data_IF_239030830289
#
_entry.id   IF_239030830289
#
_cell.length_a   1.000
_cell.length_b   1.000
_cell.length_c   1.000
_cell.angle_alpha   90.00
_cell.angle_beta   90.00
_cell.angle_gamma   90.00
#
_symmetry.space_group_name_H-M   'P 1'
#
loop_
_entity.id
_entity.type
_entity.pdbx_description
1 polymer ?
#
# COMPACT_ATOMS: atom_id res chain seq x y z
N UNK A 1 3.24 21.48 7.45
CA UNK A 1 3.77 20.18 6.11
C UNK A 1 2.69 20.09 4.82
N UNK A 2 3.16 19.62 4.33
CA UNK A 2 2.90 20.18 2.53
C UNK A 2 1.94 18.32 2.51
N UNK A 3 0.62 18.89 2.21
CA UNK A 3 0.01 18.11 1.96
C UNK A 3 0.08 17.31 0.28
N UNK A 4 0.36 15.95 0.65
CA UNK A 4 1.04 14.73 -0.72
C UNK A 4 -0.38 14.19 -1.25
N UNK A 5 -1.35 13.86 -0.49
CA UNK A 5 -2.90 13.23 -1.32
C UNK A 5 -3.79 14.33 -0.69
N UNK A 6 -4.91 14.56 -1.69
CA UNK A 6 -5.74 15.14 -1.21
C UNK A 6 -7.19 14.22 -2.81
N UNK A 7 -8.12 13.88 -1.85
CA UNK A 7 -9.14 13.42 -1.98
C UNK A 7 -10.77 14.19 -1.96
N UNK A 8 -11.50 14.58 -2.68
CA UNK A 8 -12.49 15.36 -3.06
C UNK A 8 -13.80 14.89 -3.92
N UNK A 9 -14.84 14.21 -2.74
CA UNK A 9 -16.08 14.05 -2.73
C UNK A 9 -15.50 12.79 -4.31
N UNK A 10 -15.24 11.76 -3.43
CA UNK A 10 -14.57 10.26 -4.57
C UNK A 10 -15.86 10.05 -4.45
N UNK A 11 -16.46 9.05 -5.55
CA UNK A 11 -17.43 7.95 -5.79
C UNK A 11 -16.84 6.86 -6.28
N UNK A 12 -17.17 5.37 -5.91
CA UNK A 12 -17.01 4.39 -6.65
C UNK A 12 -18.08 3.32 -6.51
N UNK A 13 -18.58 3.14 -7.87
CA UNK A 13 -19.93 2.60 -7.78
C UNK A 13 -20.06 1.41 -8.86
N UNK A 14 -20.25 0.16 -8.21
CA UNK A 14 -20.12 -1.16 -8.89
C UNK A 14 -21.67 -1.08 -9.85
N UNK A 15 -21.77 -1.58 -10.96
CA UNK A 15 -23.01 -2.49 -11.52
C UNK A 15 -23.14 -3.79 -11.06
N UNK A 16 -24.16 -4.45 -10.06
CA UNK A 16 -24.17 -5.65 -10.11
C UNK A 16 -25.63 -6.19 -10.29
N UNK A 17 -25.67 -7.39 -10.62
CA UNK A 17 -27.34 -8.03 -10.65
C UNK A 17 -28.33 -7.45 -10.18
N UNK A 18 -28.04 -7.30 -8.57
CA UNK A 18 -29.24 -6.68 -7.56
C UNK A 18 -29.07 -5.01 -7.78
N UNK A 19 -28.45 -4.08 -8.59
CA UNK A 19 -28.04 -3.09 -9.07
C UNK A 19 -27.19 -2.28 -8.51
N UNK A 20 -27.15 -1.26 -8.14
CA UNK A 20 -25.52 -0.09 -8.26
C UNK A 20 -25.37 -0.15 -6.46
N UNK A 21 -23.91 -1.11 -6.73
CA UNK A 21 -23.31 -0.89 -5.19
C UNK A 21 -22.60 0.24 -5.08
N UNK A 22 -22.90 1.12 -3.89
CA UNK A 22 -21.84 2.51 -3.69
C UNK A 22 -21.01 1.81 -2.91
N UNK A 23 -19.62 1.43 -3.28
CA UNK A 23 -18.48 0.83 -2.49
C UNK A 23 -18.06 2.13 -1.83
N UNK A 24 -17.61 2.95 -2.18
CA UNK A 24 -17.33 4.27 -1.88
C UNK A 24 -18.32 5.44 -2.32
N UNK A 25 -18.74 6.36 -1.40
CA UNK A 25 -19.57 7.36 -1.45
C UNK A 25 -19.27 8.65 -1.07
N UNK A 26 -19.06 9.67 -1.92
CA UNK A 26 -18.99 10.81 -1.57
C UNK A 26 -17.93 11.03 -0.33
N UNK A 27 -16.49 10.59 -0.18
CA UNK A 27 -15.57 10.57 0.20
C UNK A 27 -14.56 11.95 0.15
N UNK A 28 -14.08 12.50 1.20
CA UNK A 28 -13.36 13.73 1.18
C UNK A 28 -12.09 13.29 2.34
N UNK A 29 -10.97 13.37 2.54
CA UNK A 29 -9.88 13.72 3.04
C UNK A 29 -8.37 14.29 2.70
N UNK A 30 -7.49 14.72 3.36
CA UNK A 30 -6.09 14.76 2.50
C UNK A 30 -5.35 14.08 4.00
N UNK A 31 -4.17 13.98 3.40
CA UNK A 31 -2.76 13.15 4.08
C UNK A 31 -1.57 14.35 3.70
N UNK A 32 -1.47 14.92 5.24
CA UNK A 32 0.29 15.77 5.08
C UNK A 32 1.47 14.45 4.95
N UNK A 33 2.12 15.00 4.20
CA UNK A 33 3.88 14.31 4.09
C UNK A 33 4.41 13.50 5.36
N UNK A 34 4.78 12.64 5.27
CA UNK A 34 5.00 11.59 6.27
C UNK A 34 4.00 10.93 7.30
N UNK A 35 2.64 11.02 7.04
CA UNK A 35 1.98 10.90 7.94
C UNK A 35 1.08 9.39 7.68
N UNK A 36 0.54 9.00 8.61
CA UNK A 36 -0.36 7.54 8.42
C UNK A 36 -1.84 8.10 8.66
N UNK A 37 -2.64 7.97 7.40
CA UNK A 37 -4.36 7.75 8.15
C UNK A 37 -4.40 6.13 7.64
N UNK A 38 -4.78 6.37 9.16
CA UNK A 38 -5.18 4.95 9.38
C UNK A 38 -7.19 4.49 8.95
N UNK A 39 -7.39 3.60 8.09
CA UNK A 39 -8.79 3.70 7.23
C UNK A 39 -9.45 2.11 8.20
N UNK A 40 -10.55 2.45 8.77
CA UNK A 40 -10.96 1.78 10.16
C UNK A 40 -12.58 1.10 9.75
N UNK A 41 -13.20 0.37 9.53
CA UNK A 41 -14.34 0.19 9.66
C UNK A 41 -14.83 -1.84 9.31
N UNK A 42 -16.42 -1.54 9.20
CA UNK A 42 -16.69 -3.51 9.41
C UNK A 42 -15.83 -3.94 7.73
N UNK A 43 -15.87 -5.53 7.68
CA UNK A 43 -15.76 -6.36 6.40
C UNK A 43 -16.58 -5.77 5.39
N UNK A 44 -16.05 -5.30 4.06
CA UNK A 44 -16.97 -5.11 3.32
C UNK A 44 -17.46 -3.43 3.36
N UNK A 45 -17.44 -2.77 3.99
CA UNK A 45 -17.89 -1.39 4.21
C UNK A 45 -17.13 0.02 3.24
N UNK A 46 -16.27 -0.62 2.13
CA UNK A 46 -15.25 -0.07 1.04
C UNK A 46 -13.92 0.67 1.08
N UNK A 47 -13.37 0.50 2.61
CA UNK A 47 -11.77 0.18 2.68
C UNK A 47 -10.77 -0.02 1.79
N UNK A 48 -11.00 -1.30 1.35
CA UNK A 48 -9.67 -1.84 0.53
C UNK A 48 -10.42 -0.84 -0.85
N UNK A 49 -11.38 -0.87 -1.35
CA UNK A 49 -11.97 -0.36 -2.51
C UNK A 49 -11.50 1.14 -2.76
N UNK A 50 -11.72 2.21 -1.67
CA UNK A 50 -10.92 3.29 -1.50
C UNK A 50 -9.46 3.14 -1.71
N UNK A 51 -8.57 2.52 -0.87
CA UNK A 51 -7.13 2.28 -1.65
C UNK A 51 -6.76 1.83 -3.18
N UNK A 52 -7.89 1.42 -3.40
CA UNK A 52 -7.42 0.65 -4.77
C UNK A 52 -7.96 1.79 -5.98
N UNK A 53 -8.65 2.42 -5.51
CA UNK A 53 -9.04 3.90 -6.51
C UNK A 53 -8.38 4.80 -6.29
N UNK A 54 -7.92 5.18 -5.23
CA UNK A 54 -6.50 6.28 -4.74
C UNK A 54 -5.36 5.69 -5.83
N UNK A 55 -4.92 4.71 -6.02
CA UNK A 55 -3.49 4.11 -6.58
C UNK A 55 -4.02 3.86 -7.89
N UNK A 56 -5.03 4.10 -8.78
CA UNK A 56 -5.74 3.96 -9.96
C UNK A 56 -5.79 2.20 -10.17
N UNK A 57 -5.77 1.46 -9.41
CA UNK A 57 -5.89 -0.04 -9.45
C UNK A 57 -7.55 -0.21 -9.84
N UNK A 58 -8.33 1.10 -9.56
CA UNK A 58 -9.61 0.72 -9.93
C UNK A 58 -10.40 2.27 -10.47
N UNK A 59 -10.76 2.22 -11.58
CA UNK A 59 -11.17 3.63 -11.80
C UNK A 59 -12.19 4.47 -10.99
N UNK A 60 -12.32 5.38 -10.56
CA UNK A 60 -13.44 6.21 -9.90
C UNK A 60 -14.47 6.57 -11.12
N UNK A 61 -15.37 6.45 -10.33
CA UNK A 61 -16.94 6.89 -10.57
C UNK A 61 -17.13 8.50 -10.71
N UNK A 62 -16.77 9.26 -9.62
CA UNK A 62 -16.58 10.79 -9.77
C UNK A 62 -15.91 10.65 -8.48
N UNK A 63 -15.52 12.34 -8.95
CA UNK A 63 -14.92 12.95 -7.63
C UNK A 63 -13.43 13.39 -7.97
N UNK A 64 -12.64 13.82 -7.82
CA UNK A 64 -11.15 14.38 -7.80
C UNK A 64 -10.26 13.57 -6.71
N UNK A 65 -8.96 13.43 -7.29
CA UNK A 65 -7.77 12.75 -6.51
C UNK A 65 -6.47 13.70 -7.23
N UNK A 66 -6.11 14.92 -5.99
CA UNK A 66 -4.79 15.04 -5.97
C UNK A 66 -3.31 14.89 -5.09
N UNK A 67 -2.20 14.30 -6.36
CA UNK A 67 -1.29 13.97 -5.51
C UNK A 67 -0.19 15.17 -5.87
N UNK A 68 0.56 15.09 -4.81
CA UNK A 68 1.35 16.25 -4.95
C UNK A 68 1.23 17.72 -5.23
N UNK A 69 -0.32 17.73 -5.32
CA UNK A 69 -1.06 19.41 -5.69
C UNK A 69 -1.49 19.11 -6.96
N UNK A 70 -1.10 18.07 -7.85
CA UNK A 70 -1.02 17.67 -9.34
C UNK A 70 -2.65 16.70 -9.19
N UNK A 71 -3.43 17.06 -9.96
CA UNK A 71 -5.07 16.69 -9.99
C UNK A 71 -4.39 15.48 -11.01
N UNK A 72 -4.78 13.73 -10.51
CA UNK A 72 -4.58 12.60 -11.34
C UNK A 72 -5.89 11.81 -11.04
N UNK A 73 -7.04 12.59 -11.30
CA UNK A 73 -8.09 12.01 -11.33
C UNK A 73 -8.38 10.81 -12.88
N UNK A 74 -8.20 11.18 -13.95
CA UNK A 74 -8.24 10.67 -15.22
C UNK A 74 -7.07 10.53 -15.48
N UNK A 75 -5.55 9.62 -15.16
CA UNK A 75 -4.33 10.14 -15.75
C UNK A 75 -4.25 9.70 -16.62
N UNK A 76 -3.41 10.39 -18.03
CA UNK A 76 -3.14 9.50 -19.30
C UNK A 76 -2.00 8.41 -19.04
N UNK A 77 -1.56 7.44 -19.99
CA UNK A 77 -1.01 6.31 -19.90
C UNK A 77 0.58 6.67 -19.71
N UNK A 78 0.87 7.63 -19.67
CA UNK A 78 2.50 8.27 -19.21
C UNK A 78 2.48 8.32 -17.91
N UNK A 79 1.46 9.11 -17.54
CA UNK A 79 1.16 9.59 -16.22
C UNK A 79 0.71 8.58 -15.09
N UNK A 80 0.35 7.51 -15.95
CA UNK A 80 -0.38 6.64 -15.02
C UNK A 80 1.33 5.73 -14.25
N UNK A 81 2.27 5.71 -15.83
CA UNK A 81 3.51 4.96 -14.83
C UNK A 81 4.31 5.65 -14.23
N UNK A 82 3.97 7.05 -14.30
CA UNK A 82 5.00 7.69 -13.33
C UNK A 82 4.33 7.58 -11.89
N UNK A 83 3.17 7.82 -11.82
CA UNK A 83 2.07 7.30 -10.60
C UNK A 83 2.21 5.71 -9.69
N UNK A 84 2.63 5.05 -10.83
CA UNK A 84 2.58 3.47 -9.84
C UNK A 84 4.40 3.17 -9.45
N UNK A 85 5.10 4.32 -10.15
CA UNK A 85 6.69 4.50 -8.94
C UNK A 85 6.27 5.24 -7.57
N UNK A 86 5.55 6.05 -7.82
CA UNK A 86 5.66 7.21 -6.24
C UNK A 86 4.37 6.51 -5.14
N UNK A 87 3.56 5.56 -5.77
CA UNK A 87 2.33 5.33 -4.82
C UNK A 87 2.19 3.77 -5.30
N UNK A 88 2.63 3.05 -4.45
CA UNK A 88 2.58 1.66 -3.98
C UNK A 88 1.74 1.10 -3.38
N UNK A 89 1.30 -0.04 -3.54
CA UNK A 89 0.56 -1.50 -2.51
C UNK A 89 1.02 -2.06 -1.50
N UNK A 90 0.95 -2.71 -0.86
CA UNK A 90 1.22 -3.86 -0.16
C UNK A 90 -0.40 -4.47 0.48
N UNK A 91 -0.88 -5.65 -0.02
CA UNK A 91 -1.90 -6.27 0.08
C UNK A 91 -2.00 -7.02 1.12
N UNK A 92 -3.25 -7.49 1.39
CA UNK A 92 -3.81 -8.32 2.71
C UNK A 92 -3.04 -9.32 2.76
N UNK A 93 -3.01 -10.37 1.57
CA UNK A 93 -2.72 -11.60 1.54
C UNK A 93 -1.67 -11.93 0.98
N UNK A 94 -0.28 -11.90 1.66
CA UNK A 94 0.98 -12.03 1.09
C UNK A 94 1.42 -13.43 -0.10
N UNK A 95 0.32 -14.35 0.31
CA UNK A 95 0.71 -15.99 -0.24
C UNK A 95 0.05 -15.41 -2.05
N UNK A 96 -1.35 -15.18 -1.79
CA UNK A 96 -1.72 -14.47 -3.25
C UNK A 96 -1.26 -13.58 -4.05
N UNK A 97 -0.55 -12.61 -3.63
CA UNK A 97 0.19 -11.37 -3.99
C UNK A 97 1.68 -11.20 -4.67
N UNK A 98 2.22 -12.66 -4.43
CA UNK A 98 3.26 -13.11 -4.54
C UNK A 98 3.28 -13.99 -5.56
N UNK A 99 4.37 -13.84 -6.66
CA UNK A 99 4.12 -15.04 -7.73
C UNK A 99 5.23 -16.30 -6.99
N UNK A 100 3.79 -17.23 -7.21
CA UNK A 100 4.99 -18.44 -6.17
C UNK A 100 6.29 -19.34 -7.38
N UNK A 101 6.11 -19.20 -8.27
CA UNK A 101 7.26 -19.82 -9.79
C UNK A 101 8.40 -18.71 -9.44
N UNK A 102 8.56 -17.69 -8.98
CA UNK A 102 9.80 -16.69 -8.84
C UNK A 102 10.29 -16.83 -7.49
N UNK A 103 11.52 -16.34 -7.14
CA UNK A 103 12.21 -15.93 -5.93
C UNK A 103 12.34 -15.11 -5.58
N UNK A 104 12.35 -14.69 -3.94
CA UNK A 104 12.55 -13.71 -3.11
C UNK A 104 13.23 -12.59 -4.21
N UNK A 105 14.09 -12.69 -4.77
CA UNK A 105 14.97 -11.70 -5.26
C UNK A 105 14.37 -10.98 -6.67
N UNK A 106 13.67 -12.22 -7.42
CA UNK A 106 12.59 -12.30 -8.67
C UNK A 106 11.86 -11.16 -8.25
N UNK A 107 10.66 -11.72 -7.44
CA UNK A 107 10.04 -10.66 -6.69
C UNK A 107 10.09 -9.28 -6.46
N UNK A 108 11.24 -9.15 -5.48
CA UNK A 108 11.88 -7.67 -5.20
C UNK A 108 12.85 -6.91 -6.16
N UNK A 109 13.32 -7.46 -7.18
CA UNK A 109 13.95 -6.72 -8.25
C UNK A 109 12.74 -6.88 -9.43
N UNK A 110 11.75 -6.97 -9.69
CA UNK A 110 10.71 -7.23 -11.09
C UNK A 110 10.71 -5.71 -10.77
N UNK A 111 10.00 -4.80 -9.73
CA UNK A 111 9.85 -3.39 -9.96
C UNK A 111 11.04 -2.69 -10.20
N UNK A 112 12.31 -2.86 -10.67
CA UNK A 112 13.48 -2.42 -10.60
C UNK A 112 13.73 -2.78 -12.24
N UNK A 113 13.32 -4.05 -12.62
CA UNK A 113 13.27 -4.21 -14.00
C UNK A 113 12.70 -3.48 -14.67
N UNK A 114 11.41 -3.36 -14.67
CA UNK A 114 10.26 -3.00 -15.44
C UNK A 114 10.47 -1.62 -15.80
N UNK A 115 10.76 -0.85 -14.32
CA UNK A 115 11.17 0.39 -14.73
C UNK A 115 12.58 0.84 -14.69
N UNK A 116 13.51 0.27 -14.89
CA UNK A 116 15.10 0.14 -15.58
C UNK A 116 15.44 0.93 -14.43
N UNK A 117 15.65 0.81 -13.22
CA UNK A 117 16.63 1.48 -12.49
C UNK A 117 18.16 0.98 -12.57
N UNK A 118 18.00 0.00 -12.52
CA UNK A 118 19.52 -0.81 -12.91
C UNK A 118 19.85 -0.59 -13.79
N UNK A 119 21.26 -0.48 -14.18
CA UNK A 119 22.10 -0.57 -15.31
C UNK A 119 22.78 -2.19 -15.66
N UNK A 120 22.76 -2.53 -15.05
CA UNK A 120 23.48 -3.80 -15.05
C UNK A 120 22.79 -5.29 -13.72
N UNK A 121 23.05 -6.01 -14.12
CA UNK A 121 22.70 -7.47 -13.42
C UNK A 121 23.06 -6.73 -11.58
N UNK A 122 24.62 -7.02 -12.22
CA UNK A 122 25.19 -6.45 -10.55
C UNK A 122 24.26 -5.51 -9.96
N UNK A 123 24.45 -4.44 -10.40
CA UNK A 123 23.42 -3.19 -9.65
C UNK A 123 22.31 -3.64 -9.02
N UNK A 124 21.49 -4.63 -9.84
CA UNK A 124 20.39 -5.25 -9.75
C UNK A 124 20.45 -6.05 -8.01
N UNK A 125 21.15 -6.90 -8.26
CA UNK A 125 21.58 -8.05 -7.27
C UNK A 125 21.85 -7.24 -6.15
N UNK A 126 23.09 -6.40 -6.06
CA UNK A 126 22.91 -5.19 -4.79
C UNK A 126 21.73 -4.51 -3.92
N UNK A 127 20.75 -4.02 -5.24
CA UNK A 127 19.89 -3.35 -4.85
C UNK A 127 19.31 -4.20 -4.25
N UNK A 128 18.97 -5.36 -4.59
CA UNK A 128 18.13 -6.41 -4.00
C UNK A 128 18.73 -6.62 -2.57
N UNK A 129 19.71 -7.00 -2.13
CA UNK A 129 20.25 -7.26 -1.37
C UNK A 129 19.99 -5.69 0.11
N UNK A 130 20.37 -5.11 -0.67
CA UNK A 130 20.10 -3.83 0.66
C UNK A 130 18.54 -3.58 0.75
N UNK A 131 17.58 -3.53 0.17
CA UNK A 131 16.25 -4.11 0.23
C UNK A 131 15.69 -5.05 1.01
N UNK A 132 16.12 -6.60 0.54
CA UNK A 132 15.78 -7.82 1.62
C UNK A 132 16.95 -6.82 3.03
N UNK A 133 17.56 -6.36 3.22
CA UNK A 133 18.46 -6.13 4.72
C UNK A 133 17.67 -4.93 5.19
N UNK A 134 16.88 -4.11 4.41
CA UNK A 134 16.63 -2.63 4.96
C UNK A 134 14.89 -3.44 5.69
N UNK A 135 14.29 -4.85 5.04
CA UNK A 135 12.70 -5.25 5.43
C UNK A 135 13.40 -6.01 6.49
N UNK A 136 14.69 -6.75 6.73
CA UNK A 136 15.10 -7.73 7.91
C UNK A 136 14.54 -8.96 7.20
N UNK A 137 14.68 -9.11 6.17
CA UNK A 137 15.35 -10.64 5.24
C UNK A 137 16.37 -11.31 5.36
N UNK A 138 17.03 -11.79 5.63
CA UNK A 138 18.77 -12.49 5.89
C UNK A 138 18.63 -12.73 3.97
N UNK A 139 19.79 -12.76 3.92
CA UNK A 139 20.58 -12.96 2.62
C UNK A 139 20.11 -14.08 1.94
N UNK A 140 20.45 -15.34 3.12
CA UNK A 140 20.15 -16.94 2.62
C UNK A 140 18.86 -17.28 2.06
N UNK A 141 17.91 -16.50 2.09
CA UNK A 141 16.43 -16.38 1.61
C UNK A 141 16.23 -16.23 0.30
N UNK A 142 17.11 -15.56 -0.16
CA UNK A 142 17.53 -14.43 -1.84
C UNK A 142 16.94 -15.06 -2.70
N UNK A 143 17.41 -16.94 -2.63
CA UNK A 143 16.96 -18.00 -3.59
C UNK A 143 15.64 -18.61 -3.73
N UNK A 144 15.01 -18.38 -2.19
CA UNK A 144 13.97 -19.49 -1.64
C UNK A 144 12.79 -18.85 -2.76
N UNK A 145 11.71 -19.69 -2.51
CA UNK A 145 10.68 -19.25 -2.82
C UNK A 145 9.48 -18.94 -1.37
N UNK A 146 8.77 -18.18 -2.16
CA UNK A 146 7.31 -18.21 -1.19
C UNK A 146 6.76 -18.94 -0.18
N UNK A 147 6.33 -20.27 -0.94
CA UNK A 147 6.04 -21.03 -0.35
C UNK A 147 6.46 -22.17 0.36
N UNK A 148 8.16 -21.52 0.85
CA UNK A 148 8.92 -22.29 1.29
C UNK A 148 9.38 -21.43 3.35
N UNK A 149 8.45 -20.58 3.07
CA UNK A 149 8.56 -18.81 3.79
C UNK A 149 7.46 -18.61 4.86
N UNK A 150 7.69 -18.48 6.44
CA UNK A 150 6.27 -18.08 6.95
C UNK A 150 5.34 -16.62 6.50
N UNK A 151 4.58 -16.87 6.94
CA UNK A 151 3.92 -15.30 7.06
C UNK A 151 4.68 -14.14 7.13
N UNK A 152 5.13 -13.90 8.04
CA UNK A 152 5.96 -12.74 8.16
C UNK A 152 7.02 -12.55 7.34
N UNK A 153 7.52 -13.65 6.92
CA UNK A 153 8.81 -13.45 5.80
C UNK A 153 8.09 -13.00 4.48
N UNK A 154 6.83 -13.67 4.26
CA UNK A 154 6.81 -13.04 2.70
C UNK A 154 5.44 -12.01 3.09
N UNK A 155 5.44 -11.06 4.23
CA UNK A 155 4.82 -10.19 4.37
C UNK A 155 5.62 -9.15 3.62
N UNK A 156 7.21 -9.12 4.30
CA UNK A 156 8.29 -8.33 4.27
C UNK A 156 8.82 -8.56 2.72
N UNK A 157 8.71 -9.56 1.98
CA UNK A 157 8.72 -9.70 0.03
C UNK A 157 8.01 -8.73 -0.38
N UNK A 158 6.58 -8.51 0.13
CA UNK A 158 5.46 -7.66 -0.29
C UNK A 158 5.86 -6.45 0.00
N UNK A 159 6.70 -5.84 1.36
CA UNK A 159 7.08 -4.43 1.61
C UNK A 159 8.33 -4.42 1.04
N UNK A 160 9.14 -5.28 0.84
CA UNK A 160 10.44 -4.87 0.12
C UNK A 160 9.83 -4.52 -1.64
N UNK A 161 8.95 -5.36 -2.06
CA UNK A 161 8.29 -5.23 -3.45
C UNK A 161 8.10 -3.62 -3.67
N UNK A 162 7.08 -3.27 -2.61
CA UNK A 162 6.60 -1.56 -2.65
C UNK A 162 7.92 -0.81 -2.79
N UNK A 163 8.85 -1.25 -1.42
CA UNK A 163 9.95 0.28 -1.25
C UNK A 163 10.82 0.31 -2.87
N UNK A 164 10.82 -0.95 -3.59
CA UNK A 164 11.76 -1.09 -4.46
C UNK A 164 12.13 0.03 -5.71
N UNK A 165 10.98 0.77 -5.76
CA UNK A 165 11.13 2.04 -6.57
C UNK A 165 11.53 3.21 -5.72
N UNK A 166 11.72 3.30 -4.49
CA UNK A 166 11.69 4.47 -3.32
C UNK A 166 10.10 5.36 -3.58
N UNK A 167 9.10 5.10 -3.04
CA UNK A 167 7.62 5.34 -3.46
C UNK A 167 7.63 6.98 -2.42
N UNK A 168 6.66 7.50 -2.62
CA UNK A 168 6.64 8.47 -1.50
C UNK A 168 5.36 7.88 -0.81
N UNK A 169 4.54 7.30 -1.36
CA UNK A 169 3.17 6.92 -0.70
C UNK A 169 2.86 5.56 -1.06
N UNK A 170 2.40 4.72 0.02
CA UNK A 170 1.75 3.32 0.58
C UNK A 170 0.23 3.42 0.53
N UNK A 171 -0.12 2.48 -0.17
CA UNK A 171 -1.77 2.15 0.22
C UNK A 171 -1.10 0.32 1.45
N UNK A 172 -1.73 0.21 2.33
CA UNK A 172 -1.43 -0.48 3.01
C UNK A 172 -2.91 -1.47 3.49
N UNK A 173 -3.63 -2.50 2.10
CA UNK A 173 -4.57 -3.48 2.62
C UNK A 173 -4.31 -4.37 3.67
N UNK A 174 -4.88 -4.30 5.50
CA UNK A 174 -4.61 -5.25 6.07
C UNK A 174 -3.80 -6.00 6.11
N UNK A 175 -2.49 -5.10 5.91
CA UNK A 175 -1.04 -5.59 5.94
C UNK A 175 -0.40 -6.54 7.19
N UNK A 176 -1.20 -6.72 7.96
CA UNK A 176 -0.78 -7.73 9.67
C UNK A 176 -2.48 -8.73 9.61
N UNK A 177 -3.22 -8.91 9.24
CA UNK A 177 -4.56 -9.44 9.47
C UNK A 177 -4.26 -11.48 9.54
N UNK A 178 -3.53 -11.55 8.69
CA UNK A 178 -3.36 -12.92 8.28
C UNK A 178 -1.99 -13.34 9.40
N UNK A 179 -1.60 -12.57 10.12
CA UNK A 179 -0.31 -13.20 10.87
C UNK A 179 -0.62 -13.04 12.51
N UNK A 180 0.18 -14.17 12.43
CA UNK A 180 0.17 -13.92 14.76
C UNK A 180 0.69 -12.49 15.33
N UNK A 181 0.23 -12.36 16.30
CA UNK A 181 0.49 -11.62 16.66
C UNK A 181 1.52 -10.89 17.22
N UNK A 182 2.85 -11.69 17.70
CA UNK A 182 4.16 -11.58 17.69
C UNK A 182 4.64 -10.84 16.77
N UNK A 183 4.23 -11.59 15.41
CA UNK A 183 5.02 -11.04 14.02
C UNK A 183 4.13 -9.59 13.74
N UNK A 184 2.97 -9.37 13.65
CA UNK A 184 2.38 -8.66 13.62
C UNK A 184 2.87 -7.26 14.31
N UNK A 185 3.35 -7.50 15.77
CA UNK A 185 3.85 -6.36 16.20
C UNK A 185 5.28 -5.87 15.36
N UNK A 186 6.00 -6.80 14.60
CA UNK A 186 7.43 -6.87 14.32
C UNK A 186 6.97 -6.16 13.22
N UNK A 187 6.00 -6.30 12.19
CA UNK A 187 5.42 -5.95 10.84
C UNK A 187 5.48 -4.45 11.32
N UNK A 188 4.54 -4.01 11.96
CA UNK A 188 4.05 -2.22 12.56
C UNK A 188 5.50 -1.85 12.82
N UNK A 189 6.06 -2.45 13.82
CA UNK A 189 7.86 -1.68 14.04
C UNK A 189 8.41 -1.73 12.73
N UNK A 190 8.41 -2.52 12.08
CA UNK A 190 9.20 -2.25 10.77
C UNK A 190 8.87 -1.38 9.86
N UNK A 191 7.13 -1.39 9.89
CA UNK A 191 6.47 -0.06 8.80
C UNK A 191 6.95 0.98 9.21
N UNK A 192 7.03 1.60 11.06
CA UNK A 192 7.11 2.71 11.71
C UNK A 192 8.43 3.39 11.25
N UNK A 193 9.39 2.01 11.27
CA UNK A 193 11.00 2.15 11.10
C UNK A 193 11.04 2.89 9.68
N UNK A 194 10.56 2.52 8.84
CA UNK A 194 10.74 2.57 6.96
C UNK A 194 9.94 4.13 6.90
N UNK A 195 8.51 3.99 7.40
CA UNK A 195 8.19 5.20 7.78
C UNK A 195 9.38 6.59 8.44
N UNK A 196 9.19 6.83 9.19
CA UNK A 196 10.32 7.43 9.82
C UNK A 196 11.52 8.07 8.64
N UNK A 197 12.22 6.53 8.57
CA UNK A 197 13.63 6.36 7.68
C UNK A 197 13.75 7.46 6.37
N UNK A 198 12.46 6.77 5.20
CA UNK A 198 11.49 7.24 3.68
C UNK A 198 11.08 8.47 3.99
N UNK A 199 10.16 8.99 5.00
CA UNK A 199 9.46 10.04 5.45
C UNK A 199 8.18 9.19 4.17
N UNK A 200 8.20 8.41 4.29
CA UNK A 200 6.78 7.52 3.78
C UNK A 200 5.49 8.26 4.42
N UNK A 201 4.72 8.42 3.49
CA UNK A 201 3.14 8.35 3.60
C UNK A 201 2.23 7.44 3.38
N UNK A 202 1.48 7.16 4.28
CA UNK A 202 0.58 6.21 4.77
C UNK A 202 -0.83 5.85 4.36
N UNK A 203 -1.72 5.15 3.74
CA UNK A 203 -3.16 4.98 4.49
C UNK A 203 -2.71 3.03 4.89
N UNK A 204 -3.46 2.80 5.64
CA UNK A 204 -3.49 1.70 5.98
C UNK A 204 -4.97 1.22 6.57
N UNK A 205 -4.92 0.44 6.29
CA UNK A 205 -6.42 -0.14 6.32
C UNK A 205 -6.66 -1.02 7.37
N UNK A 206 -7.35 -1.12 8.17
CA UNK A 206 -7.50 -2.39 8.94
C UNK A 206 -8.74 -2.39 9.84
N UNK A 207 -9.08 -3.47 10.13
CA UNK A 207 -10.57 -3.61 11.23
C UNK A 207 -9.80 -3.17 12.38
N UNK A 208 -8.84 -3.60 12.85
CA UNK A 208 -8.39 -3.66 14.65
C UNK A 208 -7.91 -2.37 14.57
N UNK A 209 -9.00 -1.80 15.45
CA UNK A 209 -8.35 -0.46 16.49
C UNK A 209 -7.20 -0.30 16.91
N UNK A 210 -6.81 -1.46 17.56
CA UNK A 210 -5.23 -1.56 18.74
C UNK A 210 -4.52 -0.98 17.34
N UNK A 211 -4.43 -1.86 16.14
CA UNK A 211 -3.32 -1.97 15.19
C UNK A 211 -3.49 0.05 14.62
N UNK A 212 -4.77 0.25 14.29
CA UNK A 212 -5.04 1.67 13.87
C UNK A 212 -4.31 2.46 15.08
N UNK A 213 -4.50 2.49 15.74
CA UNK A 213 -4.38 3.27 17.37
C UNK A 213 -2.87 3.81 17.30
N UNK A 214 -2.07 2.35 17.00
CA UNK A 214 -0.77 2.55 17.32
C UNK A 214 0.51 2.89 16.01
N UNK A 215 -0.11 2.70 15.03
CA UNK A 215 0.73 3.47 13.75
C UNK A 215 0.17 4.58 12.98
N UNK A 216 -0.88 5.00 13.30
CA UNK A 216 -1.75 6.50 12.55
C UNK A 216 -1.81 7.62 13.25
N UNK A 217 -1.77 8.60 12.69
CA UNK A 217 -1.53 9.92 12.88
C UNK A 217 -2.72 10.44 12.70
N UNK A 218 -3.56 10.07 12.12
CA UNK A 218 -5.30 10.37 12.04
C UNK A 218 -5.91 9.47 11.59
N UNK A 219 -7.34 9.19 12.22
CA UNK A 219 -8.15 8.12 11.65
C UNK A 219 -9.33 8.21 11.12
N UNK A 220 -9.47 8.15 10.04
CA UNK A 220 -10.90 7.58 9.62
C UNK A 220 -11.88 6.41 9.41
N UNK A 221 -12.95 6.56 9.76
CA UNK A 221 -13.72 5.78 9.90
C UNK A 221 -15.13 5.45 9.22
N UNK A 222 -15.01 4.25 8.37
CA UNK A 222 -15.70 4.51 7.48
C UNK A 222 -16.63 2.94 7.20
N UNK A 223 -18.33 3.68 6.41
CA UNK A 223 -19.21 2.70 7.24
C UNK A 223 -20.38 2.76 6.01
N UNK A 224 -20.20 1.82 5.02
CA UNK A 224 -21.23 1.01 4.27
C UNK A 224 -20.91 2.66 2.89
N UNK A 225 -19.72 2.29 3.01
CA UNK A 225 -19.12 3.18 1.44
C UNK A 225 -18.75 4.42 1.77
N UNK A 226 -19.23 5.19 3.04
CA UNK A 226 -19.20 6.54 3.38
C UNK A 226 -18.15 7.10 4.60
N UNK A 227 -17.55 7.64 4.66
CA UNK A 227 -16.84 8.33 5.73
C UNK A 227 -17.88 8.81 6.70
N UNK A 228 -17.65 7.90 7.69
CA UNK A 228 -18.93 9.20 8.74
C UNK A 228 -17.80 9.86 10.14
N UNK A 229 -16.39 9.34 10.36
CA UNK A 229 -16.01 10.26 11.35
C UNK A 229 -14.23 10.52 10.58
N UNK A 230 -13.58 11.35 11.55
CA UNK A 230 -12.32 11.84 10.68
C UNK A 230 -11.62 12.37 12.34
N UNK A 231 -11.02 11.63 12.87
CA UNK A 231 -10.17 12.17 14.14
C UNK A 231 -8.66 12.35 13.69
N UNK A 232 -7.98 13.39 14.69
CA UNK A 232 -6.62 12.85 14.75
C UNK A 232 -5.82 12.33 15.94
#
# INVERSE_FOLDING_TARGET
MSTILEVRNLKKYFNTKNGLLHAVDNVSFSIEEGRTLGVVGESGCGKSTLGRVVLHLLPATEGQILFCGEDISNPKKAKLHELRRNMQMVFQDPYSSLNPRQSVAEIIGEPLKVYHVCRSKQELDERVREIMDTVGLPERYQHSYPHELDGGRRQRIGIGRALALNPKFIVCDEPVSALDVSIQAQILNLMMDLQEKYRLTYIFVTHDLSVVKHISDDIMVMYLGVMVEKTS
#
